data_IF_630394389690
#
_entry.id   IF_630394389690
#
_cell.length_a   1.000
_cell.length_b   1.000
_cell.length_c   1.000
_cell.angle_alpha   90.00
_cell.angle_beta   90.00
_cell.angle_gamma   90.00
#
_symmetry.space_group_name_H-M   'P 1'
#
loop_
_entity.id
_entity.type
_entity.pdbx_description
1 polymer ?
#
# COMPACT_ATOMS: atom_id res chain seq x y z
N UNK A 1 -10.50 9.76 24.53
CA UNK A 1 -10.50 9.09 25.66
C UNK A 1 -10.18 10.19 26.88
N UNK A 2 -10.69 10.46 27.93
CA UNK A 2 -9.80 11.19 29.66
C UNK A 2 -8.96 9.49 29.30
N UNK A 3 -7.97 10.55 30.55
CA UNK A 3 -6.70 9.25 31.49
C UNK A 3 -7.58 8.32 32.26
N UNK A 4 -8.49 8.59 33.13
CA UNK A 4 -9.10 7.38 33.61
C UNK A 4 -9.59 6.79 32.66
N UNK A 5 -10.66 6.60 32.00
CA UNK A 5 -11.51 5.78 30.74
C UNK A 5 -9.91 4.58 30.25
N UNK A 6 -8.68 5.82 29.65
CA UNK A 6 -7.66 4.85 29.23
C UNK A 6 -6.95 3.81 30.53
N UNK A 7 -6.76 4.43 31.63
CA UNK A 7 -6.52 3.17 33.13
C UNK A 7 -7.34 1.87 33.09
N UNK A 8 -8.94 2.05 32.95
CA UNK A 8 -9.77 1.09 33.11
C UNK A 8 -9.62 0.42 32.40
N UNK A 9 -9.57 0.68 30.81
CA UNK A 9 -9.22 -0.19 29.70
C UNK A 9 -8.17 -1.07 29.54
N UNK A 10 -6.55 -0.16 30.26
CA UNK A 10 -5.54 -1.18 30.95
C UNK A 10 -5.83 -1.78 31.66
N UNK A 11 -6.40 -1.58 32.46
CA UNK A 11 -6.85 -2.73 33.49
C UNK A 11 -7.66 -3.80 33.55
N UNK A 12 -8.32 -3.84 32.43
CA UNK A 12 -9.43 -4.73 31.81
C UNK A 12 -8.84 -5.63 31.30
N UNK A 13 -7.64 -4.75 30.29
CA UNK A 13 -6.60 -6.17 29.14
C UNK A 13 -5.64 -6.97 30.29
N UNK A 14 -6.01 -6.42 31.59
CA UNK A 14 -4.73 -7.29 32.69
C UNK A 14 -3.42 -6.44 32.78
N UNK A 15 -3.31 -5.58 32.97
CA UNK A 15 -2.17 -4.67 32.55
C UNK A 15 -2.38 -4.05 34.20
N UNK A 16 -1.30 -3.61 35.09
CA UNK A 16 -0.88 -3.80 36.38
C UNK A 16 -0.24 -1.84 35.99
N UNK A 17 -1.04 -1.53 35.88
CA UNK A 17 -0.32 0.26 36.16
C UNK A 17 -1.05 1.19 36.66
N UNK A 18 -0.46 1.99 37.32
CA UNK A 18 -1.42 3.10 38.20
C UNK A 18 -1.83 4.48 37.18
N UNK A 19 -3.00 4.71 37.49
CA UNK A 19 -3.41 5.72 36.83
C UNK A 19 -1.88 6.74 36.73
N UNK A 20 -1.61 7.17 37.98
CA UNK A 20 -0.03 8.02 37.87
C UNK A 20 0.67 7.98 36.71
N UNK A 21 0.91 6.45 36.28
CA UNK A 21 1.67 6.05 34.92
C UNK A 21 1.23 6.11 34.43
N UNK A 22 0.22 5.99 34.27
CA UNK A 22 -0.70 6.21 32.70
C UNK A 22 -1.28 7.87 32.31
N UNK A 23 -0.92 9.04 33.34
CA UNK A 23 -0.80 10.11 32.60
C UNK A 23 0.22 10.37 32.64
N UNK A 24 1.45 9.96 33.31
CA UNK A 24 2.64 10.34 33.03
C UNK A 24 3.11 10.00 31.82
N UNK A 25 2.36 8.79 30.82
CA UNK A 25 2.43 8.35 29.88
C UNK A 25 2.08 9.24 28.29
N UNK A 26 0.51 9.73 28.99
CA UNK A 26 -0.45 10.30 28.08
C UNK A 26 0.25 11.96 28.09
N UNK A 27 1.01 12.14 28.85
CA UNK A 27 1.72 13.42 28.66
C UNK A 27 3.07 13.51 27.57
N UNK A 28 4.04 12.08 27.86
CA UNK A 28 4.90 12.31 27.25
C UNK A 28 4.30 12.01 26.07
N UNK A 29 3.54 10.73 25.74
CA UNK A 29 3.00 11.23 24.38
C UNK A 29 2.49 11.88 22.95
N UNK A 30 1.77 13.23 24.31
CA UNK A 30 1.30 14.44 24.11
C UNK A 30 2.56 15.55 23.53
N UNK A 31 3.69 15.34 24.28
CA UNK A 31 4.76 16.14 24.13
C UNK A 31 5.39 15.61 22.45
N UNK A 32 5.72 14.44 22.22
CA UNK A 32 6.12 13.83 21.47
C UNK A 32 5.52 13.92 19.71
N UNK A 33 3.82 14.63 20.11
CA UNK A 33 3.16 15.18 19.19
C UNK A 33 2.20 13.70 18.43
N UNK A 34 2.10 12.60 19.64
CA UNK A 34 1.34 11.38 18.98
C UNK A 34 0.20 11.14 19.76
N UNK A 35 -0.19 12.17 20.57
CA UNK A 35 -1.53 12.39 20.47
C UNK A 35 -2.06 13.91 20.32
N UNK A 36 -3.59 14.41 19.88
CA UNK A 36 -3.89 15.44 20.50
C UNK A 36 -4.47 15.55 21.23
N UNK A 37 -4.52 16.47 22.30
CA UNK A 37 -5.24 16.80 23.29
C UNK A 37 -6.31 18.01 23.76
N UNK A 38 -7.52 17.66 23.73
CA UNK A 38 -8.36 18.75 24.17
C UNK A 38 -9.30 19.21 25.45
N UNK A 39 -9.91 19.76 25.65
CA UNK A 39 -10.63 20.31 27.07
C UNK A 39 -9.27 20.95 28.06
N UNK A 40 -9.84 20.95 29.31
CA UNK A 40 -9.42 21.44 30.42
C UNK A 40 -9.77 20.67 31.66
N UNK A 41 -9.06 20.42 32.42
CA UNK A 41 -8.89 20.11 33.44
C UNK A 41 -9.59 17.80 33.37
N UNK A 42 -10.66 18.40 34.24
CA UNK A 42 -11.35 16.61 34.19
C UNK A 42 -11.97 16.74 32.73
N UNK A 43 -11.88 17.46 32.14
CA UNK A 43 -12.45 17.38 30.59
C UNK A 43 -11.25 16.80 29.60
N UNK A 44 -9.90 17.06 29.69
CA UNK A 44 -9.06 16.52 29.01
C UNK A 44 -9.21 14.88 28.50
N UNK A 45 -9.26 15.50 27.00
CA UNK A 45 -9.67 14.35 26.44
C UNK A 45 -8.13 13.76 25.48
N UNK A 46 -7.73 12.76 24.86
CA UNK A 46 -6.41 12.41 24.18
C UNK A 46 -7.22 11.66 23.18
N UNK A 47 -6.93 11.71 21.75
CA UNK A 47 -6.89 11.21 20.80
C UNK A 47 -6.08 11.28 20.01
N UNK A 48 -5.54 9.86 19.06
CA UNK A 48 -4.45 9.32 18.22
C UNK A 48 -4.12 11.02 17.49
N UNK A 49 -2.77 11.32 17.39
CA UNK A 49 -2.35 12.39 16.11
C UNK A 49 -2.41 11.56 14.99
N UNK A 50 -1.97 11.89 13.42
CA UNK A 50 -1.57 11.07 12.57
C UNK A 50 -0.25 10.52 12.87
N UNK A 51 0.72 10.58 13.14
CA UNK A 51 1.84 10.18 13.39
C UNK A 51 1.89 9.04 14.65
N UNK A 52 0.89 9.37 15.28
CA UNK A 52 0.35 8.42 16.66
C UNK A 52 0.31 7.30 15.88
N UNK A 53 -0.72 7.39 15.00
CA UNK A 53 -1.88 5.93 14.13
C UNK A 53 -0.84 5.43 13.22
N UNK A 54 0.23 6.21 12.41
CA UNK A 54 0.88 5.94 11.34
C UNK A 54 1.95 4.57 11.87
N UNK A 55 2.36 5.12 12.95
CA UNK A 55 3.49 3.73 13.90
C UNK A 55 2.42 3.18 14.74
N UNK A 56 1.66 3.34 14.85
CA UNK A 56 0.62 1.75 15.72
C UNK A 56 0.94 0.75 15.69
N UNK A 57 1.76 -0.32 16.39
CA UNK A 57 1.53 -1.60 16.00
C UNK A 57 0.15 -2.43 16.35
N UNK A 58 -0.24 -2.87 14.93
CA UNK A 58 -1.71 -3.80 15.05
C UNK A 58 -1.46 -4.84 14.23
N UNK A 59 -2.17 -5.82 15.44
CA UNK A 59 -1.94 -7.47 14.30
C UNK A 59 -3.23 -7.16 13.92
N UNK A 60 -3.50 -7.26 12.80
CA UNK A 60 -4.06 -6.95 11.54
C UNK A 60 -5.16 -8.35 11.27
N UNK A 61 -4.07 -9.88 11.76
CA UNK A 61 -5.33 -10.73 11.72
C UNK A 61 -6.35 -10.69 12.90
N UNK A 62 -5.75 -10.47 14.51
CA UNK A 62 -6.68 -10.21 15.36
C UNK A 62 -7.50 -8.98 15.25
N UNK A 63 -7.42 -8.00 14.74
CA UNK A 63 -8.35 -6.48 14.10
C UNK A 63 -9.18 -7.35 13.13
N UNK A 64 -8.52 -7.83 12.12
CA UNK A 64 -9.21 -8.31 10.88
C UNK A 64 -10.85 -9.67 11.61
N UNK A 65 -10.29 -10.79 12.54
CA UNK A 65 -11.26 -11.21 13.09
C UNK A 65 -12.75 -10.74 13.89
N UNK A 66 -12.73 -9.13 14.40
CA UNK A 66 -13.73 -9.26 14.37
C UNK A 66 -14.26 -8.73 13.37
N UNK A 67 -15.87 -8.86 13.42
CA UNK A 67 -16.83 -8.06 12.74
C UNK A 67 -16.72 -6.54 12.11
N UNK A 68 -16.86 -6.44 10.97
CA UNK A 68 -16.65 -5.43 10.63
C UNK A 68 -17.49 -3.71 11.49
N UNK A 69 -18.76 -4.16 11.37
CA UNK A 69 -19.08 -3.33 12.54
C UNK A 69 -19.42 -3.09 13.29
N UNK A 70 -18.14 -3.81 14.56
CA UNK A 70 -17.70 -4.04 15.74
C UNK A 70 -16.40 -3.43 15.83
N UNK A 71 -15.43 -3.26 14.72
CA UNK A 71 -14.19 -3.02 15.13
C UNK A 71 -14.15 -1.60 15.36
N UNK A 72 -12.90 -1.16 16.02
CA UNK A 72 -12.17 0.06 16.11
C UNK A 72 -12.21 0.75 15.32
N UNK A 73 -11.76 2.18 15.36
CA UNK A 73 -11.54 2.92 14.26
C UNK A 73 -12.08 4.07 13.09
N UNK A 74 -11.32 4.57 12.28
CA UNK A 74 -11.99 5.09 11.41
C UNK A 74 -13.07 5.29 10.41
N UNK A 75 -13.87 5.26 10.42
CA UNK A 75 -15.19 4.69 9.09
C UNK A 75 -15.23 6.10 7.97
N UNK A 76 -14.46 6.76 7.95
CA UNK A 76 -14.58 7.68 6.97
C UNK A 76 -12.79 8.31 6.25
N UNK A 77 -12.59 8.96 5.88
CA UNK A 77 -11.67 9.56 5.02
C UNK A 77 -11.20 10.46 6.14
N UNK A 78 -9.82 10.06 6.13
CA UNK A 78 -9.36 11.30 6.89
C UNK A 78 -8.64 12.26 6.48
N UNK A 79 -8.89 13.44 6.68
CA UNK A 79 -8.17 14.91 5.96
C UNK A 79 -6.73 15.08 6.11
N UNK A 80 -6.34 14.35 7.56
CA UNK A 80 -5.07 15.05 8.44
C UNK A 80 -3.85 14.14 8.03
N UNK A 81 -4.60 12.87 7.54
CA UNK A 81 -3.23 11.82 6.63
C UNK A 81 -2.13 12.07 5.76
N UNK A 82 -2.79 12.21 5.11
CA UNK A 82 -1.54 12.57 3.62
C UNK A 82 -1.03 14.30 4.26
N UNK A 83 -1.39 14.90 4.22
CA UNK A 83 -0.42 16.03 4.16
C UNK A 83 0.15 16.51 5.82
N UNK A 84 -0.30 15.24 6.93
CA UNK A 84 0.97 15.11 7.89
C UNK A 84 1.63 13.91 7.82
N UNK A 85 1.66 13.16 6.93
CA UNK A 85 2.21 11.80 6.85
C UNK A 85 4.11 12.45 6.64
N UNK A 86 4.79 11.90 7.47
CA UNK A 86 6.18 12.33 7.56
C UNK A 86 7.20 11.96 6.14
N UNK A 87 8.25 12.77 5.98
CA UNK A 87 8.80 12.54 4.99
C UNK A 87 9.62 10.96 5.28
N UNK A 88 9.83 9.69 6.16
CA UNK A 88 10.33 8.92 6.29
C UNK A 88 9.60 8.16 7.26
N UNK A 89 9.29 6.87 6.45
CA UNK A 89 8.22 5.83 7.23
C UNK A 89 9.00 4.88 7.64
N UNK A 90 10.45 4.46 7.17
CA UNK A 90 10.97 3.20 7.27
C UNK A 90 12.42 4.11 8.58
N UNK A 91 12.58 3.68 10.44
CA UNK A 91 13.50 3.55 10.37
C UNK A 91 15.08 3.29 10.28
N UNK A 92 16.02 3.53 10.99
CA UNK A 92 17.73 3.64 10.43
C UNK A 92 17.48 1.89 10.33
N UNK A 93 17.70 0.86 11.16
CA UNK A 93 17.81 -0.67 10.93
C UNK A 93 16.72 -0.94 9.59
N UNK A 94 15.68 -0.54 9.42
CA UNK A 94 14.64 -0.83 8.14
C UNK A 94 15.34 -0.05 6.88
N UNK A 95 15.47 0.81 7.21
CA UNK A 95 16.55 1.45 6.21
C UNK A 95 17.75 0.69 5.73
N UNK A 96 19.09 0.05 6.54
CA UNK A 96 19.82 -0.06 6.03
C UNK A 96 19.71 -1.93 5.72
N UNK A 97 18.27 -2.38 5.68
CA UNK A 97 18.08 -3.73 5.46
C UNK A 97 17.70 -3.64 3.64
N UNK A 98 16.55 -2.42 3.61
CA UNK A 98 15.95 -1.82 2.29
C UNK A 98 17.43 -1.91 1.22
N UNK A 99 18.15 -0.58 2.15
CA UNK A 99 19.93 -0.37 1.08
C UNK A 99 20.81 -1.61 0.85
N UNK A 100 20.58 -2.45 1.88
CA UNK A 100 21.58 -3.69 1.48
C UNK A 100 20.56 -4.57 0.52
N UNK A 101 19.82 -5.01 0.58
CA UNK A 101 18.53 -5.84 -0.58
C UNK A 101 18.66 -4.78 -2.39
N UNK A 102 19.07 -3.25 -2.00
CA UNK A 102 19.05 -2.87 -3.11
C UNK A 102 20.22 -3.08 -3.88
N UNK A 103 21.44 -3.25 -2.97
CA UNK A 103 22.53 -2.89 -3.03
C UNK A 103 22.82 -4.86 -4.11
N UNK A 104 22.50 -5.71 -3.38
CA UNK A 104 21.82 -7.09 -3.62
C UNK A 104 21.25 -7.41 -5.08
N UNK A 105 20.48 -6.53 -5.51
CA UNK A 105 19.59 -6.18 -6.74
C UNK A 105 20.17 -6.13 -7.90
N UNK A 106 21.19 -5.12 -7.66
CA UNK A 106 22.08 -4.11 -8.74
C UNK A 106 23.45 -5.12 -9.16
N UNK A 107 23.97 -5.83 -7.65
CA UNK A 107 24.85 -6.54 -8.29
C UNK A 107 24.75 -7.74 -8.92
N UNK A 108 23.69 -8.55 -8.48
CA UNK A 108 22.84 -9.62 -9.49
C UNK A 108 22.87 -9.05 -11.07
N UNK A 109 22.15 -7.86 -10.96
CA UNK A 109 21.96 -7.44 -12.15
C UNK A 109 23.30 -6.78 -13.29
N UNK A 110 24.15 -6.65 -12.81
CA UNK A 110 25.86 -5.72 -12.95
C UNK A 110 26.28 -6.87 -14.65
N UNK A 111 26.25 -8.20 -14.64
CA UNK A 111 26.90 -9.15 -15.33
C UNK A 111 25.72 -10.00 -16.14
N UNK A 112 24.64 -9.66 -16.47
CA UNK A 112 23.56 -9.99 -16.79
C UNK A 112 23.44 -9.88 -18.31
N UNK A 113 23.15 -10.83 -18.75
CA UNK A 113 23.69 -10.87 -20.58
C UNK A 113 21.84 -9.90 -20.98
N UNK A 114 21.50 -9.59 -22.48
CA UNK A 114 20.40 -8.96 -22.74
C UNK A 114 19.31 -10.49 -23.03
N UNK A 115 19.76 -11.73 -22.83
CA UNK A 115 19.21 -12.64 -23.14
C UNK A 115 18.47 -13.08 -21.90
N UNK A 116 19.28 -13.27 -20.59
CA UNK A 116 18.64 -13.44 -19.01
C UNK A 116 18.55 -12.53 -18.69
N UNK A 117 18.47 -10.62 -19.13
CA UNK A 117 17.67 -9.66 -18.55
C UNK A 117 16.24 -9.82 -19.22
N UNK A 118 15.69 -10.57 -20.51
CA UNK A 118 14.60 -10.47 -21.14
C UNK A 118 13.90 -11.93 -20.26
N UNK A 119 14.80 -12.97 -20.29
CA UNK A 119 13.68 -13.95 -20.00
C UNK A 119 13.90 -13.83 -17.71
N UNK A 120 14.79 -12.80 -17.20
CA UNK A 120 14.10 -12.13 -15.74
C UNK A 120 13.18 -11.31 -15.50
N UNK A 121 13.06 -10.50 -16.74
CA UNK A 121 12.03 -9.23 -17.31
C UNK A 121 10.40 -10.19 -17.76
N UNK A 122 10.56 -11.62 -18.07
CA UNK A 122 9.31 -11.95 -18.68
C UNK A 122 8.70 -12.47 -17.23
N UNK A 123 9.66 -13.75 -16.77
CA UNK A 123 9.13 -14.17 -15.13
C UNK A 123 9.08 -13.23 -14.23
N UNK A 124 9.26 -12.18 -13.77
CA UNK A 124 8.84 -10.99 -13.07
C UNK A 124 7.26 -10.29 -13.43
N UNK A 125 7.44 -10.01 -14.78
CA UNK A 125 5.96 -10.18 -15.20
C UNK A 125 4.77 -11.35 -15.12
N UNK A 126 5.12 -12.19 -15.62
CA UNK A 126 4.17 -13.36 -14.91
C UNK A 126 3.75 -13.14 -13.55
N UNK A 127 4.90 -13.46 -13.31
CA UNK A 127 4.53 -13.65 -11.58
C UNK A 127 3.93 -12.35 -11.02
N UNK A 128 4.04 -11.23 -11.36
CA UNK A 128 3.50 -10.17 -10.72
C UNK A 128 2.62 -9.82 -11.36
N UNK A 129 1.96 -9.97 -12.50
CA UNK A 129 0.36 -10.11 -13.29
C UNK A 129 -0.48 -11.34 -12.65
N UNK A 130 0.22 -12.49 -12.48
CA UNK A 130 -0.51 -13.64 -11.34
C UNK A 130 -0.80 -12.87 -10.25
N UNK A 131 -0.22 -12.60 -9.81
CA UNK A 131 -0.44 -12.49 -8.12
C UNK A 131 -1.02 -10.91 -8.00
N UNK A 132 -1.00 -10.14 -8.72
CA UNK A 132 -1.58 -8.76 -8.31
C UNK A 132 -2.94 -9.15 -8.53
N UNK A 133 -3.10 -9.76 -9.54
CA UNK A 133 -4.37 -10.22 -10.00
C UNK A 133 -5.31 -11.06 -8.98
N UNK A 134 -4.35 -12.35 -8.44
CA UNK A 134 -4.93 -13.08 -7.85
C UNK A 134 -5.41 -12.55 -6.48
N UNK A 135 -4.51 -11.70 -5.38
CA UNK A 135 -4.79 -10.94 -4.29
C UNK A 135 -6.46 -9.99 -4.66
N UNK A 136 -7.13 -9.95 -5.80
CA UNK A 136 -7.99 -9.48 -6.31
C UNK A 136 -9.10 -10.43 -6.03
N UNK A 137 -8.76 -11.59 -6.35
CA UNK A 137 -9.60 -12.63 -6.29
C UNK A 137 -9.40 -13.73 -7.97
N UNK A 138 -8.74 -12.94 -8.63
CA UNK A 138 -8.59 -13.71 -9.77
C UNK A 138 -8.27 -15.58 -9.46
N UNK A 139 -8.35 -16.01 -10.25
CA UNK A 139 -8.57 -17.62 -10.17
C UNK A 139 -7.74 -18.24 -11.29
N UNK A 140 -6.80 -17.34 -12.14
CA UNK A 140 -6.10 -17.96 -12.80
C UNK A 140 -4.66 -18.82 -11.82
N UNK A 141 -4.53 -19.95 -12.27
CA UNK A 141 -2.89 -20.17 -11.67
C UNK A 141 -1.99 -19.65 -11.98
N UNK A 142 -0.66 -19.46 -11.42
CA UNK A 142 0.74 -18.89 -12.00
C UNK A 142 1.05 -19.45 -13.17
N UNK A 143 0.68 -21.16 -13.38
CA UNK A 143 0.66 -22.01 -15.02
C UNK A 143 0.21 -21.79 -15.33
N UNK A 144 -1.27 -20.69 -15.54
CA UNK A 144 -2.15 -20.83 -16.68
C UNK A 144 -1.84 -19.21 -16.86
N UNK A 145 -0.94 -18.37 -16.29
CA UNK A 145 -0.93 -17.02 -16.24
C UNK A 145 0.82 -17.40 -17.18
N UNK A 146 1.22 -17.62 -16.91
CA UNK A 146 2.49 -18.06 -17.63
C UNK A 146 2.49 -18.71 -19.10
N UNK A 147 1.02 -19.80 -19.17
CA UNK A 147 0.71 -19.88 -21.04
C UNK A 147 0.00 -19.32 -21.34
N UNK A 148 -0.68 -18.26 -20.83
CA UNK A 148 -1.79 -17.23 -21.26
C UNK A 148 -0.90 -16.51 -21.94
N UNK A 149 0.34 -15.60 -21.39
CA UNK A 149 1.97 -14.86 -21.55
C UNK A 149 1.95 -14.99 -22.77
N UNK A 150 2.79 -16.31 -22.41
CA UNK A 150 4.09 -16.70 -23.71
C UNK A 150 3.13 -17.20 -24.86
N UNK A 151 2.04 -18.23 -24.23
CA UNK A 151 1.84 -19.10 -25.92
C UNK A 151 0.61 -18.34 -26.43
N UNK A 152 0.05 -17.08 -25.57
CA UNK A 152 -1.66 -17.11 -25.72
C UNK A 152 -2.26 -17.54 -25.68
N UNK A 153 -2.23 -18.79 -24.80
CA UNK A 153 -3.58 -19.75 -24.64
C UNK A 153 -4.04 -19.27 -23.39
N UNK A 154 -5.50 -19.28 -23.58
CA UNK A 154 -6.35 -18.95 -22.23
C UNK A 154 -6.37 -20.38 -21.79
N UNK A 155 -7.10 -20.32 -20.62
CA UNK A 155 -7.05 -21.36 -19.44
C UNK A 155 -8.25 -21.67 -19.72
N UNK A 156 -9.44 -23.05 -19.90
CA UNK A 156 -10.75 -23.18 -19.85
C UNK A 156 -11.51 -22.79 -18.51
N UNK A 157 -12.71 -22.24 -18.58
CA UNK A 157 -13.61 -22.25 -17.34
C UNK A 157 -13.22 -20.85 -16.45
N UNK A 158 -12.57 -20.18 -17.20
CA UNK A 158 -12.07 -18.49 -16.50
C UNK A 158 -12.91 -17.53 -17.49
N UNK A 159 -13.08 -16.39 -16.59
CA UNK A 159 -14.18 -15.33 -17.06
C UNK A 159 -12.80 -14.11 -18.01
N UNK A 160 -13.67 -13.96 -19.59
CA UNK A 160 -12.40 -13.24 -20.10
C UNK A 160 -11.97 -11.66 -19.06
N UNK A 161 -12.92 -11.74 -18.04
CA UNK A 161 -12.11 -10.37 -17.43
C UNK A 161 -11.35 -10.90 -16.70
N UNK A 162 -11.36 -11.87 -16.42
CA UNK A 162 -9.74 -12.79 -15.42
C UNK A 162 -8.77 -12.59 -16.35
N UNK A 163 -9.31 -12.83 -17.19
CA UNK A 163 -8.18 -12.60 -18.41
C UNK A 163 -7.74 -11.84 -18.88
N UNK A 164 -8.29 -10.98 -19.37
CA UNK A 164 -8.36 -9.40 -19.56
C UNK A 164 -7.05 -9.07 -18.18
N UNK A 165 -7.69 -8.77 -17.63
CA UNK A 165 -6.51 -7.98 -16.26
C UNK A 165 -5.13 -8.65 -16.10
N UNK A 166 -4.96 -9.92 -16.29
CA UNK A 166 -3.37 -10.38 -16.62
C UNK A 166 -2.73 -9.79 -17.46
N UNK A 167 -3.65 -9.68 -18.81
CA UNK A 167 -3.00 -9.32 -20.18
C UNK A 167 -2.52 -7.67 -19.74
N UNK A 168 -3.84 -6.70 -19.17
CA UNK A 168 -3.67 -5.42 -18.86
C UNK A 168 -2.31 -5.16 -17.75
N UNK A 169 -2.18 -5.92 -16.98
CA UNK A 169 -1.08 -5.98 -15.72
C UNK A 169 -0.05 -5.82 -16.34
N UNK A 170 0.37 -7.00 -17.33
CA UNK A 170 1.64 -7.64 -18.05
C UNK A 170 1.63 -6.33 -19.11
N UNK A 171 1.10 -5.60 -19.75
CA UNK A 171 1.27 -4.15 -21.05
C UNK A 171 1.07 -3.39 -19.88
N UNK A 172 0.81 -3.34 -18.73
CA UNK A 172 1.27 -2.08 -17.88
C UNK A 172 2.24 -1.86 -17.10
N UNK A 173 2.92 -2.90 -16.88
CA UNK A 173 4.76 -3.39 -16.81
C UNK A 173 5.27 -2.82 -17.53
N UNK A 174 5.32 -4.00 -18.85
CA UNK A 174 5.83 -3.41 -20.39
C UNK A 174 6.04 -1.86 -20.31
N UNK A 175 4.78 -0.88 -19.98
CA UNK A 175 5.01 0.41 -20.49
C UNK A 175 5.74 1.07 -19.14
N UNK A 176 5.71 0.78 -17.93
CA UNK A 176 6.76 1.40 -16.73
C UNK A 176 8.10 0.99 -17.40
N UNK A 177 8.58 -0.29 -17.60
CA UNK A 177 9.70 -0.52 -18.26
C UNK A 177 10.29 0.10 -19.18
N UNK A 178 9.28 0.34 -19.77
CA UNK A 178 10.04 1.11 -21.49
C UNK A 178 9.84 2.68 -20.91
N UNK A 179 9.36 3.26 -19.65
CA UNK A 179 9.39 4.68 -19.75
C UNK A 179 9.60 4.56 -17.82
N UNK A 180 10.60 4.48 -17.64
CA UNK A 180 11.17 4.72 -16.72
C UNK A 180 11.42 6.50 -15.87
N UNK A 181 11.60 7.37 -16.89
CA UNK A 181 11.99 8.38 -16.60
C UNK A 181 10.20 9.35 -16.04
N UNK A 182 9.34 8.66 -16.80
CA UNK A 182 7.85 8.84 -16.39
C UNK A 182 7.35 8.25 -15.00
N UNK A 183 8.45 7.84 -14.38
CA UNK A 183 7.65 7.99 -12.77
C UNK A 183 8.80 7.79 -12.29
N UNK A 184 9.52 8.66 -12.41
CA UNK A 184 11.05 9.02 -11.31
C UNK A 184 9.63 9.91 -10.32
N UNK A 185 8.52 10.54 -10.48
CA UNK A 185 7.62 11.31 -9.65
C UNK A 185 6.45 11.06 -9.68
N UNK A 186 5.52 10.74 -8.63
CA UNK A 186 3.98 10.26 -8.76
C UNK A 186 3.49 11.60 -9.03
N UNK A 187 2.71 11.46 -10.33
CA UNK A 187 2.18 12.60 -10.86
C UNK A 187 0.41 11.91 -11.04
N UNK A 188 -0.59 13.21 -10.93
CA UNK A 188 -2.43 13.07 -11.63
C UNK A 188 -1.77 12.05 -13.24
N UNK A 189 -1.04 12.37 -13.83
CA UNK A 189 -1.05 12.24 -15.52
C UNK A 189 -0.05 10.80 -15.58
N UNK A 190 0.68 10.29 -14.58
CA UNK A 190 1.41 9.07 -14.96
C UNK A 190 0.02 8.18 -14.22
N UNK A 191 -0.41 8.39 -13.09
CA UNK A 191 -1.29 7.58 -12.64
C UNK A 191 -2.70 7.46 -13.19
N UNK A 192 -3.21 8.43 -13.76
CA UNK A 192 -4.44 8.18 -14.99
C UNK A 192 -3.90 7.06 -15.85
N UNK A 193 -2.50 7.81 -16.49
CA UNK A 193 -2.08 6.85 -17.69
C UNK A 193 -1.94 5.23 -17.07
N UNK A 194 -1.57 5.23 -15.92
CA UNK A 194 -1.24 3.88 -15.76
C UNK A 194 -2.60 2.86 -15.66
N UNK A 195 -3.40 3.61 -15.10
CA UNK A 195 -4.82 2.92 -14.56
C UNK A 195 -5.62 2.68 -15.88
N UNK A 196 -5.19 3.73 -16.85
CA UNK A 196 -5.95 3.69 -18.02
C UNK A 196 -5.60 2.11 -19.19
N UNK A 197 -4.35 1.95 -18.68
CA UNK A 197 -3.45 0.46 -19.55
C UNK A 197 -4.28 -0.71 -18.47
N UNK A 198 -4.28 -0.52 -17.12
CA UNK A 198 -4.87 -1.55 -16.77
C UNK A 198 -6.40 -1.74 -16.41
N UNK A 199 -6.71 -0.94 -17.04
CA UNK A 199 -8.57 -1.30 -17.00
C UNK A 199 -9.11 -1.53 -18.43
N UNK A 200 -7.91 -0.92 -19.60
CA UNK A 200 -8.50 -1.17 -20.68
C UNK A 200 -9.15 -2.63 -21.25
N UNK A 201 -10.66 -2.74 -21.74
CA UNK A 201 -11.28 -3.48 -21.97
C UNK A 201 -11.96 -4.05 -20.96
N UNK A 202 -11.71 -3.82 -19.49
CA UNK A 202 -12.78 -4.36 -18.54
C UNK A 202 -13.82 -3.54 -18.32
N UNK A 203 -14.53 -2.27 -19.07
CA UNK A 203 -15.92 -1.77 -18.82
C UNK A 203 -15.56 -1.01 -17.62
N UNK A 204 -14.53 -0.15 -17.69
CA UNK A 204 -14.26 0.71 -16.53
C UNK A 204 -13.98 2.07 -16.99
N UNK A 205 -14.52 3.28 -15.94
CA UNK A 205 -14.22 4.35 -16.89
C UNK A 205 -12.55 5.01 -16.51
N UNK A 206 -12.30 5.53 -17.62
CA UNK A 206 -11.10 6.11 -17.78
C UNK A 206 -10.88 7.97 -16.85
N UNK A 207 -9.59 7.71 -15.94
CA UNK A 207 -9.57 9.07 -14.96
C UNK A 207 -10.43 9.13 -14.01
N UNK A 208 -10.13 10.09 -12.87
CA UNK A 208 -11.14 10.13 -11.69
C UNK A 208 -11.97 9.69 -11.41
N UNK A 209 -12.85 9.40 -10.38
CA UNK A 209 -14.39 8.57 -10.62
C UNK A 209 -15.52 9.82 -9.67
N UNK A 210 -16.50 10.12 -10.62
CA UNK A 210 -17.72 10.93 -9.89
C UNK A 210 -18.65 10.21 -9.10
N UNK A 211 -18.68 8.66 -9.19
CA UNK A 211 -19.16 8.25 -8.20
C UNK A 211 -18.93 7.73 -7.16
N UNK A 212 -19.68 7.41 -5.88
CA UNK A 212 -18.77 6.84 -4.83
C UNK A 212 -18.43 5.61 -5.05
N UNK A 213 -17.85 4.53 -4.19
CA UNK A 213 -17.20 3.24 -4.39
C UNK A 213 -17.16 2.92 -2.94
N UNK A 214 -17.21 1.52 -2.56
CA UNK A 214 -17.12 0.84 -1.18
C UNK A 214 -16.32 0.00 -1.31
N UNK A 215 -15.73 0.00 0.30
CA UNK A 215 -14.51 -1.07 0.41
C UNK A 215 -15.24 -2.19 1.17
N UNK A 216 -15.51 -3.34 0.15
CA UNK A 216 -16.05 -4.62 0.67
C UNK A 216 -15.03 -5.49 1.75
N UNK A 217 -16.39 -5.70 2.62
CA UNK A 217 -15.64 -5.92 4.36
C UNK A 217 -14.73 -5.38 5.26
N UNK A 218 -14.95 -3.48 4.72
CA UNK A 218 -14.71 -2.78 5.82
C UNK A 218 -15.95 -2.12 6.07
N UNK A 219 -15.36 -1.14 6.88
CA UNK A 219 -16.31 0.50 7.41
C UNK A 219 -15.96 1.56 7.02
N UNK A 220 -14.75 1.44 6.59
CA UNK A 220 -14.34 2.60 5.63
C UNK A 220 -14.90 3.01 4.13
N UNK A 221 -15.36 4.33 4.38
CA UNK A 221 -16.06 4.81 3.29
C UNK A 221 -14.50 6.20 2.86
N UNK A 222 -14.47 5.66 1.45
CA UNK A 222 -13.60 6.60 0.60
C UNK A 222 -14.80 7.92 0.27
N UNK A 223 -13.96 8.83 -0.03
CA UNK A 223 -14.09 10.27 -0.55
C UNK A 223 -14.99 9.44 -1.74
N UNK A 224 -16.18 10.52 -1.81
CA UNK A 224 -17.16 10.86 -2.79
C UNK A 224 -17.64 11.91 -3.44
N UNK A 225 -17.05 13.00 -3.17
CA UNK A 225 -16.79 14.00 -3.64
C UNK A 225 -16.21 14.29 -4.59
N UNK A 226 -15.95 14.33 -6.68
CA UNK A 226 -14.81 14.55 -7.25
C UNK A 226 -13.82 15.63 -6.87
N UNK A 227 -14.18 16.77 -6.72
CA UNK A 227 -13.62 17.76 -6.41
C UNK A 227 -12.26 17.22 -5.35
N UNK A 228 -13.13 16.29 -3.93
CA UNK A 228 -12.09 16.60 -3.27
C UNK A 228 -10.99 14.89 -3.42
N UNK A 229 -11.37 14.08 -4.18
CA UNK A 229 -10.73 13.36 -4.85
C UNK A 229 -9.74 13.78 -5.43
N UNK A 230 -9.76 14.90 -6.64
CA UNK A 230 -8.86 15.01 -7.45
C UNK A 230 -8.00 16.00 -6.17
N UNK A 231 -8.59 16.69 -5.02
CA UNK A 231 -7.52 17.40 -4.57
C UNK A 231 -6.67 16.46 -3.55
N UNK A 232 -7.43 15.26 -2.99
CA UNK A 232 -6.38 14.39 -2.26
C UNK A 232 -5.25 13.36 -3.29
N UNK A 233 -5.93 13.17 -4.47
CA UNK A 233 -4.83 12.69 -5.35
C UNK A 233 -3.53 13.92 -5.65
N UNK A 234 -3.97 15.33 -5.83
CA UNK A 234 -2.74 16.30 -5.29
C UNK A 234 -1.79 16.34 -4.54
N UNK A 235 -2.70 16.19 -3.36
CA UNK A 235 -1.80 15.99 -1.87
C UNK A 235 -1.05 15.17 -1.72
N UNK A 236 -1.65 13.67 -2.36
CA UNK A 236 -0.38 12.52 -2.33
C UNK A 236 0.73 13.11 -2.78
N UNK A 237 0.41 13.47 -4.11
CA UNK A 237 1.40 13.57 -5.27
C UNK A 237 2.33 14.55 -4.71
N UNK A 238 2.29 15.46 -3.70
CA UNK A 238 3.18 16.54 -3.21
C UNK A 238 3.74 16.01 -2.07
N UNK A 239 2.83 14.91 -1.16
CA UNK A 239 3.66 14.14 -0.14
C UNK A 239 4.62 12.97 -0.75
N UNK A 240 4.27 12.55 -1.39
CA UNK A 240 5.25 11.63 -2.26
C UNK A 240 6.44 12.40 -2.73
N UNK A 241 6.32 13.25 -3.29
CA UNK A 241 7.51 14.04 -3.66
C UNK A 241 7.98 14.62 -2.39
N UNK A 242 8.10 14.83 -1.69
CA UNK A 242 8.62 15.41 -0.48
C UNK A 242 9.36 14.37 0.46
N UNK A 243 9.14 12.94 0.40
CA UNK A 243 9.73 11.71 1.18
C UNK A 243 11.38 11.62 0.58
N UNK A 244 11.93 11.12 1.47
CA UNK A 244 13.39 11.59 1.64
C UNK A 244 14.00 9.99 0.62
N UNK A 245 13.50 8.97 0.45
CA UNK A 245 13.64 7.47 -0.23
C UNK A 245 12.75 7.08 -1.28
N UNK A 246 13.35 6.51 -2.14
CA UNK A 246 12.38 5.90 -3.15
C UNK A 246 11.51 4.55 -2.39
N UNK A 247 11.85 4.16 -1.39
CA UNK A 247 11.16 3.41 -0.87
C UNK A 247 9.83 4.23 0.12
N UNK A 248 10.50 4.83 0.62
CA UNK A 248 9.45 5.65 1.46
C UNK A 248 8.29 6.08 0.29
N UNK A 249 8.86 6.97 -1.04
CA UNK A 249 7.47 6.81 -1.76
C UNK A 249 7.06 6.22 -2.20
N UNK A 250 7.56 4.31 -2.80
CA UNK A 250 6.67 3.85 -3.17
C UNK A 250 5.90 3.24 -1.68
N UNK A 251 6.55 3.36 -0.52
CA UNK A 251 4.87 3.02 0.29
C UNK A 251 4.08 3.73 0.64
N UNK A 252 4.30 5.19 0.37
CA UNK A 252 3.13 6.24 0.61
C UNK A 252 2.40 5.77 -0.68
N UNK A 253 3.35 6.12 -1.59
CA UNK A 253 2.35 5.94 -2.81
C UNK A 253 1.31 4.75 -2.91
N UNK A 254 1.56 3.65 -2.89
CA UNK A 254 0.89 2.43 -2.74
C UNK A 254 -0.47 2.34 -1.61
N UNK A 255 -0.25 2.76 -0.24
CA UNK A 255 -1.06 3.07 1.00
C UNK A 255 -2.02 4.31 0.17
N UNK A 256 -1.73 5.36 -0.15
CA UNK A 256 -2.04 6.83 0.00
C UNK A 256 -3.42 6.50 -1.46
N UNK A 257 -2.67 5.81 -2.43
CA UNK A 257 -3.60 5.88 -3.77
C UNK A 257 -4.94 4.37 -3.18
N UNK A 258 -4.66 3.12 -2.36
CA UNK A 258 -5.60 2.63 -2.25
C UNK A 258 -6.18 3.10 -0.95
N UNK A 259 -5.74 4.18 0.04
CA UNK A 259 -6.89 5.03 0.50
C UNK A 259 -7.75 5.64 0.35
N UNK A 260 -7.20 6.74 -1.21
CA UNK A 260 -8.26 7.62 -1.84
C UNK A 260 -9.01 7.06 -2.70
N UNK A 261 -8.90 5.92 -3.24
CA UNK A 261 -9.62 4.98 -4.41
C UNK A 261 -10.03 6.06 -5.32
N UNK A 262 -8.81 6.82 -6.11
CA UNK A 262 -9.77 7.88 -6.81
C UNK A 262 -10.15 7.33 -8.10
N UNK A 263 -10.56 5.59 -8.63
CA UNK A 263 -11.10 5.23 -9.61
C UNK A 263 -12.08 4.25 -9.31
N UNK A 264 -13.14 4.11 -10.45
CA UNK A 264 -14.32 3.58 -10.24
C UNK A 264 -13.45 2.11 -10.06
N UNK A 265 -12.70 1.30 -10.82
CA UNK A 265 -12.28 -0.05 -10.17
C UNK A 265 -10.26 0.15 -10.57
N UNK A 266 -9.90 -1.10 -9.87
CA UNK A 266 -8.67 -0.94 -10.36
C UNK A 266 -7.77 -0.09 -9.00
N UNK A 267 -8.10 0.49 -8.16
CA UNK A 267 -7.06 0.95 -7.45
C UNK A 267 -6.18 0.36 -6.91
N UNK A 268 -6.26 -0.72 -6.35
CA UNK A 268 -5.32 -1.69 -5.21
C UNK A 268 -4.04 -2.33 -6.76
N UNK A 269 -4.85 -2.50 -7.83
CA UNK A 269 -3.82 -2.86 -8.95
C UNK A 269 -3.01 -2.06 -9.43
N UNK A 270 -3.42 -0.75 -9.29
CA UNK A 270 -2.80 0.38 -10.16
C UNK A 270 -2.26 0.71 -8.82
N UNK A 271 -1.98 0.99 -7.55
CA UNK A 271 -1.18 1.14 -6.51
C UNK A 271 -0.44 0.00 -6.52
N UNK A 272 -0.12 -1.03 -6.21
CA UNK A 272 0.88 -1.97 -6.29
C UNK A 272 1.93 -1.72 -7.87
N UNK A 273 1.69 -1.36 -8.99
CA UNK A 273 2.02 -1.36 -10.30
C UNK A 273 2.81 0.23 -9.95
N UNK A 274 2.01 1.44 -9.48
CA UNK A 274 2.97 2.52 -9.52
C UNK A 274 3.87 2.37 -8.22
N UNK A 275 3.70 1.50 -6.83
CA UNK A 275 4.97 1.46 -6.36
C UNK A 275 5.62 1.12 -6.98
N UNK A 276 5.86 -0.06 -7.76
CA UNK A 276 6.77 -0.64 -8.31
C UNK A 276 7.01 -0.18 -9.85
N UNK A 277 6.78 1.43 -9.96
CA UNK A 277 7.24 2.14 -10.89
C UNK A 277 8.14 2.92 -10.18
N UNK A 278 7.66 3.39 -9.45
CA UNK A 278 8.90 4.88 -8.44
C UNK A 278 9.62 3.84 -8.03
N UNK A 279 9.88 2.85 -7.24
CA UNK A 279 11.40 1.95 -7.35
C UNK A 279 11.82 2.05 -8.47
N UNK A 280 11.62 1.61 -9.78
CA UNK A 280 12.29 1.00 -10.87
C UNK A 280 12.70 2.00 -11.06
N UNK A 281 12.22 3.31 -11.19
CA UNK A 281 12.09 4.51 -11.57
C UNK A 281 14.07 5.20 -10.70
N UNK A 282 14.09 4.72 -9.74
CA UNK A 282 15.06 5.07 -9.03
C UNK A 282 15.85 3.94 -8.78
N UNK A 283 16.05 2.60 -9.51
CA UNK A 283 17.16 1.54 -9.25
C UNK A 283 16.89 1.21 -8.70
N UNK A 284 15.82 0.43 -8.10
CA UNK A 284 15.27 -0.01 -6.85
C UNK A 284 14.82 -1.44 -7.29
N UNK A 285 14.49 -2.44 -6.79
CA UNK A 285 14.12 -3.79 -6.76
C UNK A 285 12.92 -3.50 -6.98
N UNK A 286 11.58 -3.91 -8.21
CA UNK A 286 10.28 -3.95 -7.60
C UNK A 286 9.80 -5.18 -6.74
N UNK A 287 8.51 -4.80 -6.16
CA UNK A 287 7.85 -5.64 -4.92
C UNK A 287 7.07 -7.26 -6.14
N UNK A 288 7.64 -8.35 -5.44
CA UNK A 288 6.99 -9.42 -5.90
C UNK A 288 5.72 -9.33 -5.91
N UNK A 289 5.31 -9.94 -4.74
CA UNK A 289 4.37 -10.47 -3.69
C UNK A 289 3.97 -11.32 -3.68
N UNK A 290 4.66 -12.60 -4.51
CA UNK A 290 4.54 -14.00 -4.75
C UNK A 290 3.86 -14.85 -3.25
N UNK A 291 4.91 -14.53 -2.81
CA UNK A 291 4.85 -15.43 -0.98
C UNK A 291 3.83 -15.04 -0.08
N UNK A 292 3.21 -13.56 -0.30
CA UNK A 292 1.75 -13.34 0.29
C UNK A 292 0.91 -13.87 0.35
N UNK A 293 0.27 -13.87 1.58
CA UNK A 293 -0.99 -14.68 1.72
C UNK A 293 -2.02 -13.73 1.22
N UNK A 294 -3.05 -13.79 0.60
CA UNK A 294 -4.14 -12.47 -0.09
C UNK A 294 -4.59 -12.24 1.19
N UNK A 295 -5.03 -13.35 2.38
CA UNK A 295 -5.35 -12.47 3.22
C UNK A 295 -4.93 -11.66 3.99
N UNK A 296 -3.40 -12.13 4.23
CA UNK A 296 -2.44 -11.06 4.90
C UNK A 296 -2.31 -9.76 4.47
N UNK A 297 -2.61 -9.66 2.99
CA UNK A 297 -2.47 -8.07 2.27
C UNK A 297 -3.86 -7.54 2.89
N UNK A 298 -5.20 -8.15 2.20
CA UNK A 298 -6.02 -7.51 2.69
C UNK A 298 -6.13 -6.78 4.04
N UNK A 299 -5.87 -7.72 4.74
CA UNK A 299 -6.24 -7.35 6.27
C UNK A 299 -5.26 -6.56 7.04
N UNK A 300 -3.53 -6.39 6.19
CA UNK A 300 -2.94 -4.84 6.58
C UNK A 300 -3.43 -3.75 5.98
N UNK A 301 -3.90 -3.63 4.63
CA UNK A 301 -4.82 -3.12 4.18
C UNK A 301 -5.95 -2.36 4.96
N UNK A 302 -6.75 -2.96 5.14
CA UNK A 302 -7.87 -2.89 6.10
C UNK A 302 -7.34 -2.34 7.11
N UNK A 303 -6.02 -2.47 8.22
CA UNK A 303 -5.67 -1.65 9.54
C UNK A 303 -5.41 0.01 8.83
N UNK A 304 -4.82 -0.12 7.84
CA UNK A 304 -4.57 0.83 7.06
C UNK A 304 -5.66 2.03 6.69
N UNK A 305 -6.68 1.56 6.55
CA UNK A 305 -8.41 2.19 5.60
C UNK A 305 -8.50 2.32 7.65
N UNK A 306 -8.82 1.29 8.35
CA UNK A 306 -9.62 1.92 9.59
C UNK A 306 -9.19 2.30 10.56
N UNK A 307 -7.64 2.51 11.07
CA UNK A 307 -6.93 2.50 11.83
C UNK A 307 -6.16 3.74 11.07
N UNK A 308 -5.63 3.79 9.65
CA UNK A 308 -3.88 4.25 9.22
C UNK A 308 -2.94 4.19 10.11
N UNK A 309 -2.75 2.67 10.49
CA UNK A 309 -1.28 2.14 10.65
C UNK A 309 -0.83 1.37 9.23
N UNK A 310 0.34 1.87 9.16
CA UNK A 310 1.26 1.30 7.93
C UNK A 310 1.79 0.03 8.41
N UNK A 311 1.86 -0.06 9.78
CA UNK A 311 2.81 -1.01 10.06
C UNK A 311 2.86 -2.50 9.64
N UNK A 312 1.71 -3.06 9.63
CA UNK A 312 1.18 -4.39 8.60
C UNK A 312 2.05 -4.49 7.28
N UNK A 313 1.60 -3.43 6.94
CA UNK A 313 2.06 -3.01 5.48
C UNK A 313 2.92 -3.35 5.31
N UNK A 314 3.65 -1.99 6.03
CA UNK A 314 5.03 -1.98 5.86
C UNK A 314 6.30 -3.50 6.02
N UNK A 315 5.80 -4.12 7.12
CA UNK A 315 6.60 -5.76 7.25
C UNK A 315 6.71 -6.47 5.95
N UNK A 316 5.16 -6.26 5.27
CA UNK A 316 4.84 -7.07 4.08
C UNK A 316 6.08 -6.41 2.98
N UNK A 317 5.89 -4.96 2.97
CA UNK A 317 6.74 -4.28 1.86
C UNK A 317 8.63 -4.98 1.78
N UNK A 318 8.63 -4.58 3.48
CA UNK A 318 10.16 -4.51 3.38
C UNK A 318 10.15 -6.61 3.47
N UNK A 319 9.53 -7.29 3.58
CA UNK A 319 10.17 -8.87 3.09
C UNK A 319 9.60 -8.58 1.54
N UNK A 320 8.87 -8.41 0.80
CA UNK A 320 8.82 -8.38 -0.75
C UNK A 320 9.67 -8.04 -1.00
N UNK A 321 10.60 -6.80 -0.36
CA UNK A 321 11.11 -6.27 -0.89
C UNK A 321 13.16 -7.20 -0.90
N UNK A 322 13.22 -7.41 0.07
CA UNK A 322 14.02 -8.26 0.24
C UNK A 322 14.04 -9.76 -0.17
N UNK A 323 12.46 -10.08 -0.80
CA UNK A 323 12.73 -11.26 -1.67
C UNK A 323 12.69 -10.91 -2.95
N UNK A 324 12.52 -10.37 -3.47
CA UNK A 324 12.40 -9.67 -4.72
C UNK A 324 13.97 -9.47 -5.23
N UNK A 325 14.86 -8.93 -3.76
CA UNK A 325 16.21 -8.14 -4.57
C UNK A 325 17.26 -9.58 -4.78
N UNK A 326 16.32 -10.76 -3.49
CA UNK A 326 17.27 -12.22 -3.57
C UNK A 326 16.90 -13.05 -4.80
N UNK A 327 15.93 -12.66 -5.59
CA UNK A 327 15.20 -13.77 -6.45
C UNK A 327 15.36 -13.34 -8.03
N UNK A 328 15.22 -11.27 -8.27
CA UNK A 328 15.27 -11.08 -9.40
C UNK A 328 16.42 -10.44 -9.67
N UNK A 329 16.81 -10.14 -11.20
CA UNK A 329 18.01 -9.64 -11.40
C UNK A 329 17.39 -8.64 -12.89
N UNK A 330 17.40 -7.64 -12.68
CA UNK A 330 16.62 -6.49 -13.77
C UNK A 330 17.74 -5.57 -13.97
N UNK A 331 18.12 -4.75 -15.10
CA UNK A 331 18.69 -3.58 -15.09
C UNK A 331 17.83 -2.18 -15.51
#
# INVERSE_FOLDING_TARGET
MSSSAVFTEMSRLGSEVSLVTVKRALSLMEKAGLLNVSGLGPSTQYEPAVIGRLFTPIDARKYCAIEPDRRFGLDKYNFALLPSIPSTLFDKSELAMLNTATITFKERAKDASDVIQKKELERLVIELAWKSSKIEGNTYTLLDTEKLILERKEAPGHDKKETQMILNHKDAFIFIHENFSFFRELTRTNLEKLHSILVKDLSVHFGLRASPVGVLGSRYQPLDNSYQIAEAVEVLCRAVSGMETPYDKALSALLGISYIQPFDDGNKRVSRLMANALLLAHGCAPLSYRSVDENEYREAVLVFYEINSLIPFKKIFIAQYEFASAHYALQ
#
